data_IF_356799485981
#
_entry.id   IF_356799485981
#
_cell.length_a   1.000
_cell.length_b   1.000
_cell.length_c   1.000
_cell.angle_alpha   90.00
_cell.angle_beta   90.00
_cell.angle_gamma   90.00
#
_symmetry.space_group_name_H-M   'P 1'
#
loop_
_entity.id
_entity.type
_entity.pdbx_description
1 polymer ?
#
# COMPACT_ATOMS: atom_id res chain seq x y z
N UNK A 1 6.74 26.48 -2.85
CA UNK A 1 7.07 25.30 -3.46
C UNK A 1 7.31 23.86 -3.12
N UNK A 2 7.02 23.99 -1.93
CA UNK A 2 6.91 22.47 -0.96
C UNK A 2 6.02 21.48 -1.17
N UNK A 3 4.97 22.17 -1.04
CA UNK A 3 3.55 21.29 -1.21
C UNK A 3 3.01 20.15 -2.45
N UNK A 4 4.06 21.50 -3.70
CA UNK A 4 3.91 20.26 -5.08
C UNK A 4 4.88 19.15 -5.20
N UNK A 5 5.56 19.19 -4.94
CA UNK A 5 6.64 18.11 -4.38
C UNK A 5 6.34 16.66 -3.53
N UNK A 6 5.25 17.35 -2.56
CA UNK A 6 4.46 16.07 -1.79
C UNK A 6 3.65 15.46 -2.23
N UNK A 7 2.95 15.89 -3.49
CA UNK A 7 2.41 15.38 -4.15
C UNK A 7 2.32 14.45 -5.15
N UNK A 8 3.58 14.87 -5.65
CA UNK A 8 4.50 14.10 -6.32
C UNK A 8 5.00 12.61 -6.03
N UNK A 9 5.61 12.57 -4.46
CA UNK A 9 6.21 11.58 -3.99
C UNK A 9 4.93 10.86 -3.44
N UNK A 10 3.72 11.63 -3.15
CA UNK A 10 2.35 10.66 -2.40
C UNK A 10 2.23 9.55 -3.68
N UNK A 11 2.10 10.16 -4.78
CA UNK A 11 1.46 9.22 -5.78
C UNK A 11 2.32 8.43 -6.34
N UNK A 12 3.74 8.47 -6.30
CA UNK A 12 5.14 7.69 -6.75
C UNK A 12 4.63 6.50 -5.86
N UNK A 13 4.75 6.83 -4.51
CA UNK A 13 4.73 6.05 -3.18
C UNK A 13 3.05 5.16 -3.39
N UNK A 14 2.20 5.77 -3.64
CA UNK A 14 1.07 4.54 -3.86
C UNK A 14 0.98 4.03 -5.35
N UNK A 15 1.57 4.33 -6.21
CA UNK A 15 1.87 3.94 -7.28
C UNK A 15 3.02 2.77 -7.45
N UNK A 16 4.06 2.75 -7.09
CA UNK A 16 5.72 1.78 -7.04
C UNK A 16 5.61 1.29 -5.63
N UNK A 17 4.89 1.30 -4.69
CA UNK A 17 4.80 0.59 -3.54
C UNK A 17 3.73 -0.19 -3.06
N UNK A 18 3.05 -0.85 -3.98
CA UNK A 18 1.78 -1.92 -3.78
C UNK A 18 1.36 -2.34 -2.66
N UNK A 19 2.36 -2.50 -1.31
CA UNK A 19 2.11 -3.30 0.01
C UNK A 19 1.35 -1.47 0.55
N UNK A 20 2.14 -0.47 0.05
CA UNK A 20 1.34 0.72 0.84
C UNK A 20 0.25 0.96 0.03
N UNK A 21 -0.31 0.64 -0.91
CA UNK A 21 -1.16 0.82 -1.51
C UNK A 21 -2.61 0.42 -0.84
N UNK A 22 -2.07 -1.28 -0.52
CA UNK A 22 -3.38 -2.21 -0.26
C UNK A 22 -3.35 -1.65 0.67
N UNK A 23 -2.58 -1.79 1.89
CA UNK A 23 -2.38 -1.15 3.35
C UNK A 23 -3.59 -0.12 3.55
N UNK A 24 -3.37 1.31 2.51
CA UNK A 24 -4.23 2.38 2.84
C UNK A 24 -5.84 2.01 2.50
N UNK A 25 -5.86 1.26 1.34
CA UNK A 25 -7.08 0.65 1.07
C UNK A 25 -7.48 -0.26 2.13
N UNK A 26 -7.32 -1.60 3.08
CA UNK A 26 -7.77 -1.82 3.55
C UNK A 26 -8.08 -0.81 4.97
N UNK A 27 -7.38 -0.14 5.61
CA UNK A 27 -7.74 0.78 6.65
C UNK A 27 -8.80 1.53 6.34
N UNK A 28 -9.42 2.08 4.87
CA UNK A 28 -10.54 2.66 4.69
C UNK A 28 -11.34 1.93 4.41
N UNK A 29 -11.82 0.34 4.35
CA UNK A 29 -12.32 -0.65 4.39
C UNK A 29 -12.69 -1.38 5.92
N UNK A 30 -11.84 -1.16 6.42
CA UNK A 30 -11.53 -1.47 8.04
C UNK A 30 -12.86 -0.55 8.58
N UNK A 31 -12.48 1.00 8.30
CA UNK A 31 -13.41 2.17 9.09
C UNK A 31 -14.76 1.96 8.57
N UNK A 32 -14.78 1.87 7.18
CA UNK A 32 -16.52 1.85 6.48
C UNK A 32 -17.27 0.40 7.46
N UNK A 33 -16.52 -0.43 7.58
CA UNK A 33 -17.10 -1.52 8.03
C UNK A 33 -17.34 -1.28 9.67
N UNK A 34 -16.67 -0.68 10.53
CA UNK A 34 -16.97 -0.44 11.70
C UNK A 34 -18.30 0.62 11.79
N UNK A 35 -17.97 1.59 10.71
CA UNK A 35 -19.35 2.71 10.41
C UNK A 35 -20.61 1.61 10.63
N UNK A 36 -20.57 0.58 9.05
CA UNK A 36 -21.84 -0.06 8.96
C UNK A 36 -22.57 -0.78 9.73
N UNK A 37 -21.12 -1.66 10.94
CA UNK A 37 -21.86 -2.46 11.92
C UNK A 37 -22.68 -1.48 13.16
N UNK A 38 -22.17 -0.64 13.22
CA UNK A 38 -22.67 0.98 13.93
C UNK A 38 -24.24 1.48 12.90
N UNK A 39 -25.02 0.76 11.69
CA UNK A 39 -25.40 1.13 11.35
C UNK A 39 -25.74 2.56 10.84
N UNK A 40 -24.50 2.84 10.31
CA UNK A 40 -24.42 4.08 9.69
C UNK A 40 -24.66 3.96 8.30
N UNK A 41 -25.12 4.82 7.67
CA UNK A 41 -24.97 4.70 6.03
C UNK A 41 -23.27 4.71 5.56
N UNK A 42 -23.80 4.24 4.63
CA UNK A 42 -22.31 3.80 3.59
C UNK A 42 -21.64 5.31 3.36
N UNK A 43 -22.29 6.51 2.90
CA UNK A 43 -21.79 7.76 2.57
C UNK A 43 -21.25 8.18 4.05
N UNK A 44 -22.06 7.86 5.14
CA UNK A 44 -21.38 8.51 6.49
C UNK A 44 -19.95 7.48 6.48
N UNK A 45 -20.24 6.28 6.51
CA UNK A 45 -19.01 5.53 6.88
C UNK A 45 -17.77 5.97 5.96
N UNK A 46 -17.84 6.22 4.23
CA UNK A 46 -17.10 6.69 3.61
C UNK A 46 -16.28 7.68 3.60
N UNK A 47 -17.26 8.90 4.20
CA UNK A 47 -16.58 10.17 4.40
C UNK A 47 -15.68 10.31 5.29
N UNK A 48 -16.20 9.24 6.14
CA UNK A 48 -15.34 9.42 8.19
C UNK A 48 -13.62 8.84 7.68
N UNK A 49 -13.75 7.93 6.35
CA UNK A 49 -12.96 7.08 5.77
C UNK A 49 -11.50 7.68 5.92
N UNK A 50 -11.51 9.58 5.55
CA UNK A 50 -11.07 10.37 4.91
C UNK A 50 -10.07 10.35 6.51
N UNK A 51 -10.11 10.71 7.21
CA UNK A 51 -9.50 10.59 8.45
C UNK A 51 -8.12 10.13 8.57
N UNK A 52 -8.32 9.09 8.04
CA UNK A 52 -7.19 7.41 8.37
C UNK A 52 -6.08 7.97 7.28
N UNK A 53 -6.06 8.93 6.33
CA UNK A 53 -5.52 8.66 4.96
C UNK A 53 -4.86 10.24 5.32
N UNK A 54 -3.33 9.77 5.39
CA UNK A 54 -2.54 10.45 4.86
C UNK A 54 -1.39 10.68 3.78
N UNK A 55 -2.14 10.12 2.76
CA UNK A 55 -1.40 10.28 1.29
C UNK A 55 -2.42 11.33 0.82
N UNK A 56 -1.59 12.91 0.00
CA UNK A 56 -2.73 13.31 -0.34
C UNK A 56 -3.74 13.25 -1.66
N UNK A 57 -2.44 12.32 -2.49
CA UNK A 57 -2.70 12.07 -3.81
C UNK A 57 -4.40 10.72 -3.76
N UNK A 58 -4.41 9.88 -2.39
CA UNK A 58 -5.39 9.09 -2.21
C UNK A 58 -6.38 10.16 -1.23
N UNK A 59 -5.99 10.92 -0.65
CA UNK A 59 -7.26 12.06 -0.06
C UNK A 59 -7.84 12.81 -1.26
N UNK A 60 -7.20 13.18 -2.30
CA UNK A 60 -7.72 13.91 -3.28
C UNK A 60 -8.83 12.56 -4.16
N UNK A 61 -8.33 11.93 -4.22
CA UNK A 61 -9.27 10.66 -5.63
C UNK A 61 -10.42 10.49 -4.21
N UNK A 62 -10.25 10.33 -3.06
CA UNK A 62 -11.34 9.89 -2.09
C UNK A 62 -12.61 10.92 -2.16
N UNK A 63 -12.03 12.51 -1.64
CA UNK A 63 -12.38 13.53 -2.27
C UNK A 63 -13.59 13.45 -3.05
N UNK A 64 -12.97 13.23 -4.42
CA UNK A 64 -13.64 12.93 -5.81
C UNK A 64 -15.22 12.12 -5.59
N UNK A 65 -14.54 11.11 -4.71
CA UNK A 65 -15.76 10.11 -4.67
C UNK A 65 -16.92 10.50 -3.84
N UNK A 66 -16.14 10.99 -2.60
CA UNK A 66 -17.33 11.73 -1.40
C UNK A 66 -18.16 12.94 -2.28
N UNK A 67 -17.62 13.65 -3.50
CA UNK A 67 -18.39 15.01 -3.95
C UNK A 67 -19.53 14.21 -4.61
N UNK A 68 -19.40 12.72 -5.64
CA UNK A 68 -19.61 11.99 -6.72
C UNK A 68 -20.89 11.46 -5.89
N UNK A 69 -20.57 11.19 -4.59
CA UNK A 69 -21.58 10.11 -4.39
C UNK A 69 -22.81 11.35 -3.45
N UNK A 70 -22.47 12.34 -2.76
CA UNK A 70 -23.05 13.55 -2.75
C UNK A 70 -24.08 13.98 -3.93
N UNK A 71 -23.79 13.71 -4.81
CA UNK A 71 -24.60 14.49 -5.45
C UNK A 71 -25.01 13.17 -6.36
N UNK A 72 -25.39 11.78 -5.22
CA UNK A 72 -26.20 10.85 -5.50
C UNK A 72 -26.47 9.77 -6.73
N UNK A 73 -24.74 9.79 -6.48
CA UNK A 73 -23.72 8.96 -8.04
C UNK A 73 -24.05 7.41 -7.50
N UNK A 74 -24.40 6.59 -7.82
CA UNK A 74 -23.90 5.06 -7.63
C UNK A 74 -22.63 5.02 -6.91
N UNK A 75 -22.24 3.85 -5.96
CA UNK A 75 -21.09 3.91 -5.47
C UNK A 75 -20.10 3.53 -6.27
N UNK A 76 -20.66 2.20 -6.97
CA UNK A 76 -19.89 2.10 -8.12
C UNK A 76 -19.40 2.95 -9.33
N UNK A 77 -20.06 3.81 -9.50
CA UNK A 77 -19.36 4.79 -10.69
C UNK A 77 -18.73 5.77 -9.69
N UNK A 78 -18.74 6.12 -8.38
CA UNK A 78 -17.89 6.46 -7.94
C UNK A 78 -16.00 6.32 -7.80
N UNK A 79 -16.38 5.17 -7.35
CA UNK A 79 -14.92 4.41 -7.36
C UNK A 79 -14.47 3.74 -8.81
N UNK A 80 -15.10 3.56 -9.52
CA UNK A 80 -14.59 3.62 -10.92
C UNK A 80 -14.10 5.46 -11.01
N UNK A 81 -14.49 5.98 -11.24
CA UNK A 81 -14.06 7.56 -11.40
C UNK A 81 -12.68 7.91 -10.68
N UNK A 82 -12.91 7.31 -9.45
CA UNK A 82 -11.42 7.72 -8.75
C UNK A 82 -10.32 7.01 -8.90
N UNK A 83 -10.11 5.89 -10.21
CA UNK A 83 -9.48 4.91 -10.51
C UNK A 83 -8.29 4.76 -9.64
N UNK A 84 -8.38 4.34 -8.20
CA UNK A 84 -7.82 3.60 -7.13
C UNK A 84 -8.13 2.44 -6.59
N UNK A 85 -9.28 2.05 -6.94
CA UNK A 85 -10.19 0.56 -6.82
C UNK A 85 -9.86 -0.50 -8.22
N UNK A 86 -9.56 -1.62 -7.28
CA UNK A 86 -9.56 -2.37 -8.38
C UNK A 86 -10.53 -2.82 -8.99
N UNK A 87 -11.06 -3.24 -9.88
CA UNK A 87 -11.78 -3.46 -11.22
C UNK A 87 -13.15 -4.62 -9.93
N UNK A 88 -12.76 -5.59 -9.40
CA UNK A 88 -12.77 -6.64 -8.70
C UNK A 88 -14.03 -6.09 -7.24
N UNK A 89 -13.34 -5.13 -7.23
CA UNK A 89 -14.09 -4.23 -5.64
C UNK A 89 -15.02 -3.69 -6.31
N UNK A 90 -14.77 -2.51 -7.60
CA UNK A 90 -16.09 -2.07 -8.45
C UNK A 90 -17.42 -3.10 -8.76
N UNK A 91 -17.09 -4.19 -8.97
CA UNK A 91 -18.08 -5.28 -9.46
C UNK A 91 -18.61 -5.61 -8.11
N UNK A 92 -17.99 -5.82 -7.00
CA UNK A 92 -18.51 -6.24 -5.80
C UNK A 92 -19.59 -4.80 -5.23
N UNK A 93 -18.89 -3.89 -5.18
CA UNK A 93 -19.75 -2.85 -4.75
C UNK A 93 -21.03 -2.86 -5.56
N UNK A 94 -20.94 -2.93 -6.69
CA UNK A 94 -22.10 -2.74 -8.10
C UNK A 94 -23.61 -3.94 -7.26
N UNK A 95 -22.28 -5.12 -7.21
CA UNK A 95 -23.56 -6.36 -6.68
C UNK A 95 -23.82 -5.67 -5.53
N UNK A 96 -23.29 -5.19 -4.76
CA UNK A 96 -23.86 -5.07 -3.24
C UNK A 96 -25.13 -3.96 -2.95
N UNK A 97 -24.41 -2.86 -3.93
CA UNK A 97 -25.96 -2.23 -4.31
C UNK A 97 -27.14 -2.77 -4.70
N UNK A 98 -26.91 -4.07 -5.60
CA UNK A 98 -28.25 -4.77 -5.80
C UNK A 98 -28.67 -5.09 -5.27
N UNK A 99 -27.99 -5.71 -4.11
CA UNK A 99 -28.84 -7.22 -2.95
C UNK A 99 -28.78 -6.63 -1.69
N UNK A 100 -28.46 -4.88 -1.75
CA UNK A 100 -28.69 -4.58 -0.35
C UNK A 100 -27.38 -4.92 0.59
N UNK A 101 -26.61 -5.34 0.45
CA UNK A 101 -25.61 -6.22 0.85
C UNK A 101 -24.29 -5.55 1.55
N UNK A 102 -24.28 -3.73 1.15
CA UNK A 102 -23.47 -3.53 1.61
C UNK A 102 -22.47 -3.63 2.62
N UNK A 103 -22.79 -4.07 3.94
CA UNK A 103 -22.22 -4.28 4.81
C UNK A 103 -21.40 -5.45 4.74
N UNK A 104 -21.93 -6.58 4.38
CA UNK A 104 -21.20 -7.85 4.48
C UNK A 104 -20.13 -7.82 3.27
N UNK A 105 -20.83 -7.07 1.88
CA UNK A 105 -19.52 -7.13 0.79
C UNK A 105 -17.98 -6.53 1.35
N UNK A 106 -18.52 -5.09 1.95
CA UNK A 106 -17.38 -4.44 2.54
C UNK A 106 -16.60 -4.80 3.16
N UNK A 107 -16.63 -6.01 4.24
CA UNK A 107 -16.53 -6.46 5.00
C UNK A 107 -15.45 -7.91 3.97
N UNK A 108 -16.25 -8.30 3.15
CA UNK A 108 -15.19 -9.54 2.30
C UNK A 108 -13.82 -8.09 1.33
N UNK A 109 -14.36 -7.13 0.86
CA UNK A 109 -13.61 -5.95 0.66
C UNK A 109 -12.29 -5.86 1.48
N UNK A 110 -12.65 -5.73 2.45
CA UNK A 110 -11.71 -5.38 3.22
C UNK A 110 -11.04 -6.49 3.80
N UNK A 111 -11.31 -7.90 3.88
CA UNK A 111 -10.18 -8.96 3.41
C UNK A 111 -9.40 -9.03 2.60
N UNK A 112 -10.20 -9.17 1.39
CA UNK A 112 -9.46 -8.83 0.08
C UNK A 112 -8.42 -7.76 -0.11
N UNK A 113 -8.16 -6.60 0.73
CA UNK A 113 -6.87 -5.64 0.57
C UNK A 113 -6.46 -6.38 1.63
N UNK A 114 -6.58 -6.75 2.58
CA UNK A 114 -5.61 -7.17 3.99
C UNK A 114 -5.17 -8.42 2.94
N UNK A 115 -5.64 -9.34 2.43
CA UNK A 115 -4.89 -10.41 1.66
C UNK A 115 -3.73 -10.10 0.92
N UNK A 116 -4.34 -9.11 0.35
CA UNK A 116 -3.45 -8.64 -1.07
C UNK A 116 -1.92 -7.62 -0.12
N UNK A 117 -2.60 -7.18 1.20
CA UNK A 117 -1.38 -6.73 1.50
C UNK A 117 -0.45 -7.44 1.99
N UNK A 118 -0.90 -7.97 2.95
CA UNK A 118 -0.29 -9.42 3.49
C UNK A 118 0.48 -10.10 2.70
N UNK A 119 0.26 -10.57 1.51
CA UNK A 119 1.25 -10.90 0.12
C UNK A 119 1.80 -10.59 -0.32
N UNK A 120 1.79 -9.03 -0.08
CA UNK A 120 2.72 -7.83 -1.15
C UNK A 120 3.72 -7.84 0.13
N UNK A 121 3.28 -7.89 1.16
CA UNK A 121 4.68 -7.49 2.40
C UNK A 121 5.59 -8.57 2.36
N UNK A 122 5.07 -9.67 2.88
CA UNK A 122 5.69 -11.21 2.51
C UNK A 122 6.98 -11.21 0.97
N UNK A 123 6.47 -10.77 -0.49
CA UNK A 123 6.86 -10.51 -0.98
C UNK A 123 8.32 -9.61 -0.76
N UNK A 124 8.10 -8.53 -0.25
CA UNK A 124 9.22 -7.39 -0.07
C UNK A 124 9.65 -7.97 0.89
N UNK A 125 9.46 -8.76 2.21
CA UNK A 125 10.16 -9.14 3.31
C UNK A 125 11.13 -10.21 2.54
N UNK A 126 10.75 -11.31 1.61
CA UNK A 126 11.49 -12.16 0.95
C UNK A 126 12.33 -11.94 0.06
N UNK A 127 12.55 -10.71 0.00
CA UNK A 127 13.42 -10.02 -1.37
C UNK A 127 14.90 -9.04 -0.08
N UNK A 128 14.31 -8.79 0.84
CA UNK A 128 15.71 -8.50 2.06
C UNK A 128 15.98 -9.43 2.40
N UNK A 129 15.76 -11.07 2.55
CA UNK A 129 16.76 -11.45 2.95
C UNK A 129 18.26 -12.34 1.59
N UNK A 130 17.97 -11.79 0.45
CA UNK A 130 18.85 -12.20 -0.26
C UNK A 130 19.68 -11.40 -0.16
N UNK A 131 19.47 -9.91 -0.52
CA UNK A 131 20.00 -8.54 -0.54
C UNK A 131 21.18 -8.60 0.68
N UNK A 132 20.33 -8.92 2.08
CA UNK A 132 21.25 -9.07 3.47
C UNK A 132 22.35 -9.88 3.43
N UNK A 133 22.14 -11.33 2.80
CA UNK A 133 22.86 -12.11 2.55
C UNK A 133 24.17 -11.42 1.51
N UNK A 134 23.81 -10.60 0.30
CA UNK A 134 24.50 -10.71 -0.25
C UNK A 134 26.10 -9.42 -0.26
N UNK A 135 25.28 -8.85 0.69
CA UNK A 135 25.93 -7.48 2.10
C UNK A 135 26.96 -7.96 2.51
N UNK A 136 26.27 -8.92 2.96
CA UNK A 136 27.31 -9.63 4.20
C UNK A 136 28.28 -10.38 3.57
N UNK A 137 28.22 -11.39 2.48
CA UNK A 137 29.34 -12.07 1.74
C UNK A 137 30.12 -10.91 1.35
N UNK A 138 29.66 -10.01 0.87
CA UNK A 138 30.76 -8.66 0.13
C UNK A 138 31.24 -7.63 1.32
N UNK A 139 30.70 -7.81 2.68
CA UNK A 139 31.62 -7.16 3.86
C UNK A 139 32.73 -8.12 4.26
N UNK A 140 32.39 -9.45 4.26
CA UNK A 140 33.75 -10.57 4.29
C UNK A 140 34.57 -10.82 3.60
N UNK A 141 34.37 -10.67 2.18
CA UNK A 141 35.41 -10.50 1.37
C UNK A 141 35.95 -9.59 1.64
N UNK A 142 35.71 -8.36 1.98
CA UNK A 142 36.37 -6.82 2.27
C UNK A 142 37.68 -7.05 3.63
N UNK A 143 36.79 -7.37 4.75
CA UNK A 143 38.20 -7.92 5.65
C UNK A 143 39.20 -8.83 5.55
N UNK A 144 38.52 -10.12 4.30
CA UNK A 144 39.60 -11.33 4.14
C UNK A 144 40.51 -10.08 3.18
N UNK A 145 40.21 -9.35 2.22
CA UNK A 145 41.06 -8.76 1.69
C UNK A 145 41.92 -7.69 2.21
N UNK A 146 41.39 -7.16 3.32
CA UNK A 146 42.44 -6.43 3.82
C UNK A 146 43.60 -6.99 4.51
N UNK A 147 42.86 -8.11 5.38
CA UNK A 147 44.04 -8.86 6.08
C UNK A 147 45.19 -9.58 4.70
N UNK A 148 44.98 -10.50 3.98
CA UNK A 148 45.74 -10.89 2.75
C UNK A 148 46.68 -9.95 2.01
N UNK A 149 46.33 -9.49 1.74
CA UNK A 149 46.88 -8.06 1.05
C UNK A 149 48.66 -7.48 1.85
N UNK A 150 48.15 -6.96 3.03
CA UNK A 150 49.76 -6.97 3.96
C UNK A 150 50.06 -8.46 4.14
N UNK A 151 49.56 -9.62 3.86
CA UNK A 151 50.94 -10.51 4.41
C UNK A 151 51.16 -11.07 3.08
N UNK A 152 51.01 -10.85 2.12
CA UNK A 152 51.56 -11.04 0.77
C UNK A 152 52.65 -10.07 0.82
N UNK A 153 52.52 -9.07 0.70
CA UNK A 153 53.75 -8.03 0.95
C UNK A 153 54.44 -8.59 2.04
N UNK A 154 54.37 -8.77 3.16
CA UNK A 154 55.11 -9.62 3.95
C UNK A 154 55.84 -11.02 3.50
N UNK A 155 55.14 -11.76 3.11
CA UNK A 155 56.00 -12.76 2.32
C UNK A 155 56.96 -12.23 1.51
N UNK A 156 56.79 -11.24 0.17
CA UNK A 156 57.92 -11.01 -0.57
C UNK A 156 58.92 -10.80 -0.06
N UNK A 157 59.15 -9.74 1.23
CA UNK A 157 60.03 -9.37 1.81
C UNK A 157 61.28 -10.68 2.34
N UNK A 158 60.24 -11.51 2.74
CA UNK A 158 61.32 -12.90 3.50
C UNK A 158 62.18 -13.64 2.67
N UNK A 159 61.57 -13.78 1.18
CA UNK A 159 62.27 -14.35 0.35
C UNK A 159 63.46 -13.99 -0.42
N UNK A 160 63.79 -12.54 -0.19
CA UNK A 160 64.68 -11.95 -0.36
C UNK A 160 66.14 -12.21 0.39
#
# INVERSE_FOLDING_TARGET
MFIRNKNKIDKFLFKSLIFYRYYELYKIFLLIEVFLKGKYEFYIAFSNSSYLIKNKYLLDKISLCNSLLYKGKSIAFSFDKAEIFDDIVINLINIAQQTNSIETISSDIKMIYKQKFDRSFDVFIGIIQPVFLIFMTFLILWIVMGIFIPLWDVSNIISL
#
